data_IF_152653238485
#
_entry.id   IF_152653238485
#
_cell.length_a   1.000
_cell.length_b   1.000
_cell.length_c   1.000
_cell.angle_alpha   90.00
_cell.angle_beta   90.00
_cell.angle_gamma   90.00
#
_symmetry.space_group_name_H-M   'P 1'
#
loop_
_entity.id
_entity.type
_entity.pdbx_description
1 polymer ?
#
# COMPACT_ATOMS: atom_id res chain seq x y z
N UNK A 1 -26.58 -8.16 10.58
CA UNK A 1 -26.38 -6.47 10.12
C UNK A 1 -24.98 -6.63 9.80
N UNK A 2 -24.60 -5.69 9.08
CA UNK A 2 -23.47 -5.09 8.68
C UNK A 2 -23.23 -3.82 8.74
N UNK A 3 -22.40 -3.43 9.33
CA UNK A 3 -22.16 -1.68 9.79
C UNK A 3 -21.05 -1.27 8.92
N UNK A 4 -21.23 -0.04 8.11
CA UNK A 4 -19.82 0.16 7.44
C UNK A 4 -19.93 1.52 7.34
N UNK A 5 -19.20 2.31 6.85
CA UNK A 5 -18.45 3.39 6.52
C UNK A 5 -18.18 4.13 7.50
N UNK A 6 -18.05 3.41 8.57
CA UNK A 6 -17.15 4.27 10.26
C UNK A 6 -16.21 5.36 9.93
N UNK A 7 -15.84 5.78 8.85
CA UNK A 7 -14.56 7.13 8.60
C UNK A 7 -15.61 7.97 8.12
N UNK A 8 -16.80 8.18 7.28
CA UNK A 8 -17.68 9.13 6.89
C UNK A 8 -17.59 10.35 8.28
N UNK A 9 -17.27 11.64 8.52
CA UNK A 9 -17.54 12.57 9.19
C UNK A 9 -16.89 11.90 10.41
N UNK A 10 -15.48 11.21 9.90
CA UNK A 10 -14.58 11.16 11.20
C UNK A 10 -13.89 12.55 11.26
N UNK A 11 -13.56 12.82 12.38
CA UNK A 11 -13.09 13.69 12.71
C UNK A 11 -11.47 14.03 13.56
N UNK A 12 -11.32 12.96 14.61
CA UNK A 12 -10.24 12.41 15.23
C UNK A 12 -10.67 12.98 16.48
N UNK A 13 -12.13 13.30 16.74
CA UNK A 13 -12.65 14.01 18.04
C UNK A 13 -12.47 13.14 19.49
N UNK A 14 -12.74 13.59 20.30
CA UNK A 14 -12.83 12.77 21.26
C UNK A 14 -14.16 11.96 21.28
N UNK A 15 -15.57 12.38 21.30
CA UNK A 15 -16.77 11.99 20.94
C UNK A 15 -16.80 11.21 19.71
N UNK A 16 -15.83 11.02 18.57
CA UNK A 16 -16.03 10.26 17.73
C UNK A 16 -15.64 9.01 18.12
N UNK A 17 -14.56 8.98 18.86
CA UNK A 17 -13.88 7.54 19.63
C UNK A 17 -14.38 6.88 20.62
N UNK A 18 -15.03 8.18 21.50
CA UNK A 18 -16.19 7.69 22.71
C UNK A 18 -17.53 6.54 21.65
N UNK A 19 -18.11 6.89 20.69
CA UNK A 19 -18.67 6.81 20.04
C UNK A 19 -18.42 4.98 19.06
N UNK A 20 -17.38 5.35 18.64
CA UNK A 20 -17.05 3.43 18.32
C UNK A 20 -16.70 3.10 19.30
N UNK A 21 -15.93 2.74 20.12
CA UNK A 21 -15.47 2.37 21.20
C UNK A 21 -17.29 1.49 22.01
N UNK A 22 -18.19 2.50 22.22
CA UNK A 22 -19.46 2.13 22.72
C UNK A 22 -20.64 1.43 21.26
N UNK A 23 -19.80 1.72 20.23
CA UNK A 23 -20.41 0.46 18.82
C UNK A 23 -19.85 -0.92 18.90
N UNK A 24 -18.85 -1.10 19.19
CA UNK A 24 -18.03 -1.79 19.61
C UNK A 24 -18.72 -2.78 20.79
N UNK A 25 -19.15 -2.18 21.71
CA UNK A 25 -19.10 -2.89 23.15
C UNK A 25 -20.36 -3.37 22.70
N UNK A 26 -21.32 -2.44 22.36
CA UNK A 26 -22.84 -2.58 21.85
C UNK A 26 -23.11 -3.81 21.13
N UNK A 27 -22.10 -4.17 20.28
CA UNK A 27 -22.23 -4.81 19.10
C UNK A 27 -21.91 -6.43 19.88
N UNK A 28 -20.69 -6.15 20.42
CA UNK A 28 -20.53 -7.39 21.43
C UNK A 28 -21.22 -7.78 22.53
N UNK A 29 -21.91 -7.32 23.11
CA UNK A 29 -23.14 -7.69 23.84
C UNK A 29 -24.05 -8.18 22.65
N UNK A 30 -24.79 -7.32 21.98
CA UNK A 30 -25.91 -8.20 20.91
C UNK A 30 -25.75 -9.30 20.48
N UNK A 31 -24.22 -9.87 20.02
CA UNK A 31 -23.84 -11.18 19.31
C UNK A 31 -23.64 -12.30 20.51
N UNK A 32 -23.75 -11.88 21.76
CA UNK A 32 -23.81 -12.77 22.69
C UNK A 32 -24.69 -13.23 23.16
N UNK A 33 -25.74 -12.04 23.29
CA UNK A 33 -27.14 -12.15 24.07
C UNK A 33 -28.27 -13.21 22.95
N UNK A 34 -28.13 -12.38 21.75
CA UNK A 34 -29.24 -12.76 20.81
C UNK A 34 -28.22 -14.00 19.78
N UNK A 35 -28.65 -15.65 19.87
CA UNK A 35 -27.90 -16.08 18.53
C UNK A 35 -28.21 -16.09 17.02
N UNK A 36 -29.69 -15.64 17.13
CA UNK A 36 -30.43 -14.97 15.32
C UNK A 36 -29.85 -13.85 14.98
N UNK A 37 -29.22 -12.75 15.81
CA UNK A 37 -28.95 -11.88 15.52
C UNK A 37 -27.04 -11.85 15.38
N UNK A 38 -26.50 -11.76 14.31
CA UNK A 38 -25.36 -11.29 14.00
C UNK A 38 -24.55 -10.06 13.68
N UNK A 39 -24.06 -8.82 14.19
CA UNK A 39 -23.10 -7.56 14.01
C UNK A 39 -22.40 -8.06 13.35
N UNK A 40 -21.57 -7.24 12.51
CA UNK A 40 -20.54 -7.23 12.04
C UNK A 40 -20.29 -5.80 11.61
N UNK A 41 -19.16 -5.00 11.95
CA UNK A 41 -18.42 -3.76 12.00
C UNK A 41 -17.63 -4.08 11.05
N UNK A 42 -17.70 -3.20 9.42
CA UNK A 42 -16.22 -2.94 9.30
C UNK A 42 -15.56 -1.44 9.35
N UNK A 43 -14.49 -1.52 9.46
CA UNK A 43 -13.85 -0.15 10.02
C UNK A 43 -12.09 0.40 9.15
N UNK A 44 -11.53 1.16 8.87
CA UNK A 44 -10.64 0.85 7.95
C UNK A 44 -9.47 1.24 9.05
N UNK A 45 -8.50 0.25 9.15
CA UNK A 45 -7.29 -0.38 10.01
C UNK A 45 -6.58 1.03 10.56
N UNK A 46 -6.32 2.05 10.30
CA UNK A 46 -5.89 3.17 10.62
C UNK A 46 -7.10 3.84 11.43
N UNK A 47 -8.08 3.82 11.23
CA UNK A 47 -9.41 4.20 12.40
C UNK A 47 -9.13 3.38 13.75
N UNK A 48 -8.96 2.21 13.59
CA UNK A 48 -9.07 1.15 14.81
C UNK A 48 -7.91 1.42 15.02
N UNK A 49 -6.66 1.85 14.82
CA UNK A 49 -5.15 1.76 15.69
C UNK A 49 -5.20 2.85 16.60
N UNK A 50 -6.41 3.86 16.04
CA UNK A 50 -6.51 5.30 16.71
C UNK A 50 -7.24 5.78 17.90
N UNK A 51 -7.67 4.15 18.61
CA UNK A 51 -8.61 4.53 19.19
C UNK A 51 -8.61 3.99 20.79
N UNK A 52 -7.30 4.83 21.69
CA UNK A 52 -7.36 4.45 23.01
C UNK A 52 -7.93 4.01 24.18
N UNK A 53 -9.30 4.48 24.12
CA UNK A 53 -10.50 3.91 24.60
C UNK A 53 -11.01 2.86 24.53
N UNK A 54 -10.65 1.73 23.84
CA UNK A 54 -10.73 0.64 23.15
C UNK A 54 -10.19 -0.27 24.13
N UNK A 55 -8.55 -0.02 24.69
CA UNK A 55 -7.85 -0.30 25.28
C UNK A 55 -8.13 -0.85 26.76
N UNK A 56 -8.92 -0.10 27.70
CA UNK A 56 -9.18 -0.74 28.73
C UNK A 56 -9.88 -1.97 28.28
N UNK A 57 -10.50 -2.46 27.80
CA UNK A 57 -10.88 -3.78 27.22
C UNK A 57 -10.81 -4.52 26.05
N UNK A 58 -9.52 -4.01 25.13
CA UNK A 58 -8.93 -4.57 24.12
C UNK A 58 -8.42 -5.87 23.61
N UNK A 59 -7.97 -6.37 24.97
CA UNK A 59 -7.63 -8.17 25.05
C UNK A 59 -9.23 -8.86 24.09
N UNK A 60 -10.52 -8.88 24.61
CA UNK A 60 -11.46 -8.86 24.09
C UNK A 60 -11.80 -8.58 22.88
N UNK A 61 -11.87 -7.06 22.70
CA UNK A 61 -12.00 -7.08 20.98
C UNK A 61 -11.05 -7.41 19.73
N UNK A 62 -10.08 -7.45 20.71
CA UNK A 62 -9.21 -7.97 19.33
C UNK A 62 -8.75 -9.13 19.27
N UNK A 63 -9.53 -10.17 19.76
CA UNK A 63 -9.83 -11.66 19.32
C UNK A 63 -11.23 -11.75 18.45
N UNK A 64 -11.94 -10.79 18.70
CA UNK A 64 -13.46 -10.65 17.93
C UNK A 64 -12.56 -9.80 16.42
N UNK A 65 -11.87 -9.30 15.87
CA UNK A 65 -11.09 -8.50 15.13
C UNK A 65 -10.21 -9.30 13.78
N UNK A 66 -10.86 -9.52 12.93
CA UNK A 66 -10.50 -10.37 11.87
C UNK A 66 -9.86 -8.79 10.88
N UNK A 67 -8.48 -9.36 10.48
CA UNK A 67 -7.91 -8.17 9.60
C UNK A 67 -8.04 -8.46 8.39
N UNK A 68 -8.51 -8.44 7.53
CA UNK A 68 -8.22 -8.72 5.88
C UNK A 68 -6.92 -8.39 5.64
N UNK A 69 -6.52 -9.55 4.80
CA UNK A 69 -4.75 -9.48 4.19
C UNK A 69 -5.15 -10.02 2.58
N UNK A 70 -5.12 -9.36 1.77
CA UNK A 70 -4.86 -9.79 0.16
C UNK A 70 -3.21 -9.78 0.01
N UNK A 71 -3.11 -11.36 -0.47
CA UNK A 71 -1.95 -11.79 -1.34
C UNK A 71 -1.71 -11.58 -2.95
N UNK A 72 -0.62 -11.64 -2.95
CA UNK A 72 -0.69 -11.65 -4.61
C UNK A 72 -1.27 -12.66 -5.62
N UNK A 73 -1.70 -13.62 -5.42
CA UNK A 73 -2.18 -14.86 -6.22
C UNK A 73 -3.73 -14.10 -5.72
N UNK A 74 -4.12 -14.14 -4.48
CA UNK A 74 -5.79 -13.80 -4.67
C UNK A 74 -5.84 -12.50 -5.53
N UNK A 75 -5.28 -11.37 -5.37
CA UNK A 75 -5.02 -10.06 -6.21
C UNK A 75 -5.31 -10.78 -8.02
N UNK A 76 -4.15 -11.47 -7.92
CA UNK A 76 -4.39 -12.21 -9.70
C UNK A 76 -5.68 -12.83 -10.19
N UNK A 77 -6.31 -13.37 -8.69
CA UNK A 77 -6.95 -14.06 -8.96
C UNK A 77 -8.39 -13.56 -9.17
N UNK A 78 -8.85 -12.04 -8.34
CA UNK A 78 -9.79 -11.41 -8.07
C UNK A 78 -9.80 -10.11 -9.93
N UNK A 79 -8.83 -10.02 -9.82
CA UNK A 79 -8.40 -9.33 -11.63
C UNK A 79 -8.81 -10.39 -12.40
N UNK A 80 -8.74 -11.55 -12.55
CA UNK A 80 -8.37 -12.75 -13.68
C UNK A 80 -10.28 -12.99 -13.36
N UNK A 81 -11.17 -12.82 -12.49
CA UNK A 81 -12.54 -12.80 -12.78
C UNK A 81 -13.18 -11.67 -13.14
N UNK A 82 -12.48 -10.70 -12.73
CA UNK A 82 -12.91 -9.31 -13.61
C UNK A 82 -12.73 -9.20 -15.29
N UNK A 83 -11.70 -9.78 -15.92
CA UNK A 83 -11.33 -10.05 -16.87
C UNK A 83 -12.23 -10.85 -17.69
N UNK A 84 -12.84 -12.22 -16.87
CA UNK A 84 -13.64 -12.74 -17.50
C UNK A 84 -14.89 -11.96 -17.71
N UNK A 85 -15.50 -11.07 -17.00
CA UNK A 85 -16.56 -10.50 -17.03
C UNK A 85 -16.44 -9.62 -17.98
N UNK A 86 -15.41 -9.16 -18.42
CA UNK A 86 -15.22 -8.55 -19.76
C UNK A 86 -14.99 -8.95 -20.69
N UNK A 87 -14.77 -10.92 -21.18
CA UNK A 87 -14.00 -11.40 -22.12
C UNK A 87 -14.98 -12.64 -21.55
N UNK A 88 -15.78 -13.11 -22.12
CA UNK A 88 -16.29 -14.46 -21.59
C UNK A 88 -15.81 -15.59 -22.38
N UNK A 89 -15.27 -15.05 -22.96
CA UNK A 89 -14.31 -16.33 -24.07
C UNK A 89 -12.92 -16.66 -23.40
N UNK A 90 -12.67 -16.10 -21.86
CA UNK A 90 -11.62 -16.34 -21.22
C UNK A 90 -11.91 -17.49 -19.97
N UNK A 91 -13.07 -17.58 -19.52
CA UNK A 91 -13.50 -18.51 -18.55
C UNK A 91 -12.36 -19.69 -18.45
N UNK A 92 -12.18 -20.43 -19.41
CA UNK A 92 -11.44 -21.71 -19.34
C UNK A 92 -9.88 -21.46 -19.32
N UNK A 93 -9.15 -20.40 -19.61
CA UNK A 93 -8.16 -19.90 -18.84
C UNK A 93 -7.73 -19.76 -17.74
N UNK A 94 -6.49 -20.18 -17.40
CA UNK A 94 -5.75 -20.21 -15.93
C UNK A 94 -6.05 -18.46 -15.69
N UNK A 95 -5.83 -18.16 -14.40
CA UNK A 95 -5.79 -16.55 -14.05
C UNK A 95 -4.28 -15.93 -14.33
N UNK A 96 -3.10 -16.40 -14.70
CA UNK A 96 -1.99 -16.15 -15.48
C UNK A 96 -2.33 -15.62 -16.78
N UNK A 97 -2.86 -16.39 -17.33
CA UNK A 97 -3.52 -16.77 -19.05
C UNK A 97 -4.33 -15.86 -19.36
N UNK A 98 -5.43 -15.55 -18.56
CA UNK A 98 -6.00 -14.55 -18.90
C UNK A 98 -5.50 -13.03 -18.31
N UNK A 99 -4.96 -12.86 -17.42
CA UNK A 99 -3.69 -11.49 -17.24
C UNK A 99 -3.15 -11.40 -18.59
N UNK A 100 -2.27 -12.50 -19.28
CA UNK A 100 -1.50 -12.19 -20.06
C UNK A 100 -2.86 -12.22 -21.83
N UNK A 101 -3.62 -12.13 -22.00
CA UNK A 101 -4.65 -12.03 -22.62
C UNK A 101 -4.88 -10.80 -22.79
N UNK A 102 -4.63 -9.84 -21.54
CA UNK A 102 -5.14 -8.18 -21.66
C UNK A 102 -3.74 -7.44 -21.85
N UNK A 103 -2.85 -7.95 -20.88
CA UNK A 103 -1.64 -7.49 -20.73
C UNK A 103 -0.36 -8.19 -21.05
N UNK A 104 0.57 -7.47 -21.97
CA UNK A 104 1.69 -8.03 -22.47
C UNK A 104 2.65 -8.79 -20.95
N UNK A 105 3.32 -9.70 -21.11
CA UNK A 105 3.75 -10.69 -20.20
C UNK A 105 4.69 -10.06 -19.15
N UNK A 106 5.64 -9.30 -20.17
CA UNK A 106 6.49 -8.50 -19.34
C UNK A 106 6.73 -7.59 -19.89
N UNK A 107 7.63 -6.29 -19.37
CA UNK A 107 8.13 -5.13 -19.50
C UNK A 107 9.03 -4.88 -20.30
N UNK A 108 9.15 -4.45 -21.41
CA UNK A 108 10.72 -4.59 -22.90
C UNK A 108 12.07 -3.86 -21.72
N UNK A 109 11.64 -3.04 -21.02
CA UNK A 109 12.54 -2.54 -20.08
C UNK A 109 13.51 -2.88 -19.36
N UNK A 110 12.77 -3.80 -18.68
CA UNK A 110 13.30 -4.43 -17.12
C UNK A 110 13.29 -6.21 -17.29
N UNK A 111 12.57 -6.69 -18.09
CA UNK A 111 11.81 -8.14 -18.15
C UNK A 111 11.60 -8.36 -16.91
N UNK A 112 10.51 -7.59 -16.43
CA UNK A 112 9.85 -8.02 -14.87
C UNK A 112 8.12 -8.01 -15.73
N UNK A 113 7.91 -9.03 -14.74
CA UNK A 113 6.37 -9.62 -15.15
C UNK A 113 5.72 -8.50 -14.76
N UNK A 114 4.48 -7.88 -16.11
CA UNK A 114 3.79 -6.43 -16.04
C UNK A 114 2.73 -6.85 -14.54
N UNK A 115 2.40 -7.93 -14.50
CA UNK A 115 1.20 -8.43 -13.02
C UNK A 115 2.49 -8.05 -12.09
N UNK A 116 3.67 -8.17 -11.87
CA UNK A 116 4.66 -8.40 -10.80
C UNK A 116 4.31 -6.22 -10.71
N UNK A 117 4.61 -6.00 -11.66
CA UNK A 117 5.30 -4.26 -11.77
C UNK A 117 3.99 -3.72 -11.30
N UNK A 118 2.27 -3.69 -11.49
CA UNK A 118 1.50 -3.28 -11.65
C UNK A 118 1.12 -3.44 -10.48
N UNK A 119 1.13 -4.61 -9.33
CA UNK A 119 1.16 -4.96 -8.10
C UNK A 119 1.81 -4.55 -7.09
N UNK A 120 3.39 -4.34 -7.40
CA UNK A 120 4.17 -3.87 -6.69
C UNK A 120 3.88 -2.22 -6.42
N UNK A 121 3.10 -1.69 -7.23
CA UNK A 121 2.23 -0.52 -7.15
C UNK A 121 0.94 0.07 -6.00
N UNK A 122 0.59 -1.25 -5.73
CA UNK A 122 -0.84 -0.86 -5.21
C UNK A 122 -0.94 -0.95 -3.45
N UNK A 123 0.33 -1.27 -3.00
CA UNK A 123 0.25 -1.70 -1.44
C UNK A 123 -0.56 -2.77 -1.04
N UNK A 124 -0.79 -3.87 -1.91
CA UNK A 124 -1.86 -4.82 -2.40
C UNK A 124 -2.87 -4.58 -1.72
N UNK A 125 -3.75 -3.70 -2.30
CA UNK A 125 -4.84 -3.19 -2.36
C UNK A 125 -5.43 -3.26 -3.66
N UNK A 126 -6.71 -4.09 -3.53
CA UNK A 126 -7.74 -4.50 -4.50
C UNK A 126 -8.26 -3.26 -5.13
N UNK A 127 -8.71 -2.74 -4.61
CA UNK A 127 -9.10 -1.24 -5.30
C UNK A 127 -8.01 -0.71 -6.21
N UNK A 128 -6.47 -0.24 -5.90
CA UNK A 128 -5.77 0.17 -5.99
C UNK A 128 -5.33 -0.40 -7.32
N UNK A 129 -5.21 -1.55 -7.49
CA UNK A 129 -5.20 -2.57 -8.73
C UNK A 129 -6.16 -2.33 -9.71
N UNK A 130 -7.26 -2.49 -8.87
CA UNK A 130 -8.59 -2.05 -10.06
C UNK A 130 -8.49 -1.24 -11.08
N UNK A 131 -8.06 0.53 -10.12
CA UNK A 131 -7.89 1.70 -10.83
C UNK A 131 -6.92 1.99 -11.46
N UNK A 132 -5.34 1.22 -11.35
CA UNK A 132 -4.50 0.88 -11.70
C UNK A 132 -4.85 0.24 -13.22
N UNK A 133 -5.33 -0.70 -13.62
CA UNK A 133 -6.02 -1.82 -14.53
C UNK A 133 -6.24 -0.74 -15.22
N UNK A 134 -7.72 -0.25 -14.54
CA UNK A 134 -8.78 0.80 -15.37
C UNK A 134 -7.95 1.86 -16.13
N UNK A 135 -7.01 2.57 -15.45
CA UNK A 135 -6.46 3.34 -15.91
C UNK A 135 -5.49 3.05 -17.61
N UNK A 136 -4.82 2.27 -17.06
CA UNK A 136 -4.00 1.51 -18.21
C UNK A 136 -4.87 1.01 -19.38
N UNK A 137 -5.78 1.04 -19.35
CA UNK A 137 -7.49 0.57 -20.61
C UNK A 137 -7.64 2.51 -20.87
N UNK A 138 -7.82 3.31 -20.35
CA UNK A 138 -8.05 4.25 -20.99
C UNK A 138 -6.89 5.23 -21.67
N UNK A 139 -5.64 4.96 -21.47
CA UNK A 139 -4.69 5.09 -22.26
C UNK A 139 -4.66 4.45 -23.41
N UNK A 140 -5.33 3.61 -23.73
CA UNK A 140 -5.52 2.95 -25.48
C UNK A 140 -6.63 3.68 -26.07
N UNK A 141 -5.93 3.85 -27.39
CA UNK A 141 -6.17 4.38 -28.44
C UNK A 141 -7.29 3.71 -29.33
N UNK A 142 -8.46 4.07 -29.63
CA UNK A 142 -9.51 3.22 -29.96
C UNK A 142 -8.90 2.49 -31.41
N UNK A 143 -8.05 3.09 -32.12
CA UNK A 143 -6.88 2.34 -33.14
C UNK A 143 -6.32 1.39 -32.66
N UNK A 144 -5.97 0.96 -31.54
CA UNK A 144 -5.34 -0.02 -31.11
C UNK A 144 -6.43 -0.81 -30.44
N UNK A 145 -7.51 -0.93 -30.74
CA UNK A 145 -8.65 -1.85 -30.56
C UNK A 145 -8.14 -3.35 -30.88
N UNK A 146 -7.92 -3.98 -29.47
CA UNK A 146 -7.57 -5.55 -29.74
C UNK A 146 -6.68 -5.86 -29.41
N UNK A 147 -5.51 -4.75 -29.44
CA UNK A 147 -4.36 -5.16 -29.25
C UNK A 147 -4.40 -5.27 -27.28
N UNK A 148 -3.30 -6.31 -26.70
CA UNK A 148 -2.95 -6.18 -25.49
C UNK A 148 -2.56 -4.91 -25.12
N UNK A 149 -2.87 -4.50 -23.64
CA UNK A 149 -2.02 -3.29 -22.84
C UNK A 149 -0.58 -3.85 -23.05
N UNK A 150 0.12 -3.22 -23.30
CA UNK A 150 1.58 -2.59 -23.48
C UNK A 150 2.47 -1.81 -22.46
N UNK A 151 3.67 -1.93 -22.27
CA UNK A 151 4.71 -1.47 -21.76
C UNK A 151 4.23 0.63 -21.85
N UNK A 152 4.04 0.75 -23.02
CA UNK A 152 3.87 2.38 -22.89
C UNK A 152 2.48 2.46 -22.62
N UNK A 153 1.34 1.87 -22.97
CA UNK A 153 0.07 1.88 -21.51
C UNK A 153 0.36 1.79 -20.35
N UNK A 154 1.30 1.21 -19.80
CA UNK A 154 1.35 1.05 -18.60
C UNK A 154 1.73 1.76 -18.56
N UNK A 155 2.95 2.65 -18.63
CA UNK A 155 4.05 3.75 -18.61
C UNK A 155 3.17 5.20 -18.22
N UNK A 156 2.77 5.31 -19.44
CA UNK A 156 1.11 6.49 -19.31
C UNK A 156 0.04 6.55 -18.27
N UNK A 157 -0.01 5.33 -18.18
CA UNK A 157 -1.64 5.57 -17.02
C UNK A 157 -0.55 5.51 -15.66
N UNK A 158 0.82 5.00 -15.37
CA UNK A 158 1.16 5.22 -14.11
C UNK A 158 1.34 6.56 -13.99
N UNK A 159 1.51 7.27 -14.77
CA UNK A 159 1.97 9.15 -14.06
C UNK A 159 0.79 9.55 -13.82
N UNK A 160 -0.69 9.09 -14.31
CA UNK A 160 -1.87 9.69 -13.40
C UNK A 160 -2.33 8.74 -12.54
N UNK A 161 -2.15 7.65 -12.31
CA UNK A 161 -2.39 6.50 -11.36
C UNK A 161 -1.34 7.27 -9.83
N UNK A 162 0.06 7.61 -10.17
CA UNK A 162 1.16 7.75 -9.21
C UNK A 162 0.79 9.08 -8.65
N UNK A 163 0.14 10.27 -8.91
CA UNK A 163 -0.03 11.52 -8.23
C UNK A 163 -1.89 11.13 -8.01
N UNK A 164 -2.27 10.56 -8.35
CA UNK A 164 -3.83 10.20 -7.67
C UNK A 164 -3.88 9.62 -5.99
N UNK A 165 -2.55 8.48 -6.55
CA UNK A 165 -2.40 7.35 -5.47
C UNK A 165 -1.80 8.51 -4.09
N UNK A 166 -0.61 9.08 -4.30
CA UNK A 166 -0.06 9.67 -3.45
C UNK A 166 -0.85 10.92 -2.86
N UNK A 167 -1.22 11.45 -3.63
CA UNK A 167 -2.88 12.64 -2.77
C UNK A 167 -3.72 11.54 -2.35
N UNK A 168 -3.77 10.64 -2.46
CA UNK A 168 -5.36 9.43 -1.76
C UNK A 168 -4.37 9.43 -0.41
N UNK A 169 -3.16 9.03 -0.92
CA UNK A 169 -2.60 8.53 0.87
C UNK A 169 -2.17 9.52 1.51
N UNK A 170 -1.97 10.61 1.02
CA UNK A 170 -1.70 12.43 2.49
C UNK A 170 -3.58 12.44 2.80
N UNK A 171 -4.26 11.77 1.94
CA UNK A 171 -5.27 12.47 2.13
C UNK A 171 -6.42 11.62 3.75
N UNK A 172 -5.61 10.68 3.36
CA UNK A 172 -6.27 8.60 4.14
C UNK A 172 -5.91 9.45 5.51
N UNK A 173 -4.93 9.90 5.61
CA UNK A 173 -4.32 10.40 7.13
C UNK A 173 -4.59 11.81 7.47
N UNK A 174 -5.07 12.67 6.72
CA UNK A 174 -5.37 14.23 6.81
C UNK A 174 -5.60 14.20 8.46
N UNK A 175 -6.32 13.97 9.19
CA UNK A 175 -6.51 14.01 10.62
C UNK A 175 -5.88 14.03 11.59
N UNK A 176 -4.58 13.08 11.49
CA UNK A 176 -3.79 12.57 12.12
C UNK A 176 -2.28 13.49 11.60
N UNK A 177 -2.47 13.12 10.61
CA UNK A 177 -1.05 14.67 9.98
C UNK A 177 -1.80 15.50 8.82
N UNK A 178 -1.98 16.55 9.21
CA UNK A 178 -2.35 17.53 8.33
C UNK A 178 -1.33 18.06 7.29
N UNK A 179 -1.75 18.41 6.21
CA UNK A 179 -0.97 18.56 4.87
C UNK A 179 0.29 17.66 4.54
N UNK A 180 0.09 16.12 4.79
CA UNK A 180 1.11 15.60 4.94
C UNK A 180 1.65 15.52 3.48
N UNK A 181 0.97 15.87 2.75
CA UNK A 181 1.46 15.77 1.13
C UNK A 181 2.40 16.77 0.88
N UNK A 182 3.00 17.66 1.84
CA UNK A 182 3.58 18.90 1.90
C UNK A 182 4.81 18.18 2.01
N UNK A 183 4.65 17.10 3.23
CA UNK A 183 5.98 16.08 3.47
C UNK A 183 6.21 15.47 2.39
N UNK A 184 5.36 14.94 1.50
CA UNK A 184 5.92 13.63 0.31
C UNK A 184 7.02 14.84 -0.70
N UNK A 185 6.42 16.17 -0.97
CA UNK A 185 6.49 16.86 -1.50
C UNK A 185 8.94 17.09 -1.03
N UNK A 186 8.47 17.34 -0.14
CA UNK A 186 10.06 17.66 0.10
C UNK A 186 11.00 16.35 -0.59
N UNK A 187 10.80 15.38 -0.96
CA UNK A 187 11.04 14.40 -1.62
C UNK A 187 11.01 14.54 -3.14
N UNK A 188 10.62 15.71 -3.75
CA UNK A 188 10.34 15.99 -5.16
C UNK A 188 11.71 15.91 -5.99
N UNK A 189 12.12 15.06 -6.82
CA UNK A 189 13.56 15.34 -7.70
C UNK A 189 14.46 14.56 -6.64
N UNK A 190 14.49 14.57 -5.50
CA UNK A 190 15.01 13.32 -4.84
C UNK A 190 15.77 11.60 -5.46
N UNK A 191 16.57 11.11 -4.66
CA UNK A 191 16.51 9.57 -5.20
C UNK A 191 15.71 8.76 -4.89
N UNK A 192 15.18 7.78 -5.28
CA UNK A 192 14.25 6.49 -5.07
C UNK A 192 14.57 5.62 -3.85
N UNK A 193 16.36 5.14 -3.66
CA UNK A 193 16.35 4.74 -2.94
C UNK A 193 17.13 5.26 -1.94
N UNK A 194 17.09 5.09 -0.43
CA UNK A 194 18.47 5.90 0.64
C UNK A 194 18.82 4.40 1.42
N UNK A 195 20.00 4.80 1.68
CA UNK A 195 20.95 4.37 2.97
C UNK A 195 19.96 4.50 3.84
N UNK A 196 20.16 3.95 5.06
CA UNK A 196 19.43 4.79 6.40
C UNK A 196 19.89 5.80 6.72
N UNK A 197 21.67 6.05 6.64
CA UNK A 197 22.10 7.41 6.92
C UNK A 197 21.58 8.83 6.26
N UNK A 198 21.16 8.47 4.99
CA UNK A 198 20.89 9.41 4.02
C UNK A 198 19.59 10.05 4.07
N UNK A 199 18.66 8.78 4.62
CA UNK A 199 17.08 8.95 4.97
C UNK A 199 17.08 9.77 6.03
N UNK A 200 17.49 9.16 7.26
CA UNK A 200 17.89 10.02 8.95
C UNK A 200 18.22 11.49 8.93
N UNK A 201 19.31 11.17 7.80
CA UNK A 201 19.66 12.97 7.66
C UNK A 201 18.57 13.87 6.42
N UNK A 202 17.98 13.45 6.12
CA UNK A 202 17.35 13.93 4.85
C UNK A 202 15.73 14.37 6.38
N UNK A 203 15.47 13.23 6.93
CA UNK A 203 14.40 13.02 8.29
C UNK A 203 14.28 14.52 9.26
N UNK A 204 15.66 14.18 9.60
CA UNK A 204 16.32 15.24 10.84
C UNK A 204 16.64 16.80 10.06
N UNK A 205 16.76 17.27 9.03
CA UNK A 205 16.45 18.39 8.03
C UNK A 205 15.45 19.29 8.05
N UNK A 206 14.36 17.92 7.86
CA UNK A 206 12.61 18.09 8.27
C UNK A 206 12.54 18.65 9.22
N UNK A 207 12.24 18.09 10.17
CA UNK A 207 12.16 18.18 11.66
C UNK A 207 13.01 19.20 12.53
N UNK A 208 14.17 19.92 12.07
CA UNK A 208 14.67 20.70 12.30
C UNK A 208 14.57 22.02 11.68
N UNK A 209 13.75 22.07 10.42
CA UNK A 209 12.99 23.24 9.85
C UNK A 209 14.81 23.81 8.94
N UNK A 210 15.39 23.18 8.59
CA UNK A 210 16.64 23.31 7.23
C UNK A 210 15.81 23.02 5.89
N UNK A 211 14.99 21.92 5.83
CA UNK A 211 14.05 21.28 4.54
C UNK A 211 12.72 21.99 4.79
N UNK A 212 12.30 22.91 4.18
CA UNK A 212 10.76 23.38 4.53
C UNK A 212 9.72 22.35 4.30
N UNK A 213 8.92 22.05 4.68
CA UNK A 213 7.67 21.27 4.45
C UNK A 213 6.59 22.18 4.47
N UNK A 214 6.11 23.20 4.09
CA UNK A 214 4.88 24.39 4.22
C UNK A 214 4.50 24.23 5.44
N UNK A 215 3.08 24.07 5.14
CA UNK A 215 1.83 23.71 6.46
C UNK A 215 2.20 22.58 7.00
N UNK A 216 2.81 21.52 6.97
CA UNK A 216 2.96 20.05 7.62
C UNK A 216 4.25 20.87 8.60
N UNK A 217 4.79 21.98 8.59
CA UNK A 217 5.56 22.03 9.61
C UNK A 217 5.26 22.47 11.31
N UNK A 218 3.83 22.65 11.17
CA UNK A 218 3.09 22.92 12.09
C UNK A 218 3.25 21.66 13.14
N UNK A 219 3.35 20.20 12.62
CA UNK A 219 3.08 18.90 13.68
C UNK A 219 5.06 18.24 13.11
N UNK A 220 5.71 18.64 12.17
CA UNK A 220 6.49 17.49 11.53
C UNK A 220 7.71 18.43 12.59
N UNK A 221 7.48 19.75 12.86
CA UNK A 221 8.98 20.42 13.87
C UNK A 221 8.93 19.65 15.12
N UNK A 222 7.67 19.49 15.67
CA UNK A 222 6.95 18.99 17.02
C UNK A 222 7.34 17.55 17.26
N UNK A 223 7.89 16.69 16.14
CA UNK A 223 8.27 15.38 16.11
C UNK A 223 9.50 14.94 15.75
N UNK A 224 9.88 13.97 16.71
CA UNK A 224 11.28 13.46 16.52
C UNK A 224 11.43 12.66 14.96
N UNK A 225 12.50 12.82 14.36
CA UNK A 225 12.88 12.14 13.18
C UNK A 225 12.36 10.48 13.02
N UNK A 226 12.78 9.88 14.32
CA UNK A 226 13.00 8.50 14.03
C UNK A 226 11.11 8.39 14.29
N UNK A 227 10.23 9.23 14.74
CA UNK A 227 9.07 8.96 14.66
C UNK A 227 8.45 9.60 13.68
N UNK A 228 8.65 10.56 12.82
CA UNK A 228 8.53 10.77 11.39
C UNK A 228 8.72 9.19 10.30
N UNK A 229 10.23 8.99 10.24
CA UNK A 229 10.34 7.41 10.10
C UNK A 229 9.36 7.00 9.79
N UNK A 230 8.90 6.41 11.53
CA UNK A 230 8.04 5.54 11.68
C UNK A 230 6.49 5.86 11.19
N UNK A 231 6.15 6.91 11.32
CA UNK A 231 4.93 7.52 10.28
C UNK A 231 5.15 7.00 8.76
N UNK A 232 5.61 7.71 8.26
CA UNK A 232 6.35 7.31 6.56
C UNK A 232 6.12 5.69 6.35
N UNK A 233 6.55 4.98 7.34
CA UNK A 233 6.68 3.56 6.64
C UNK A 233 5.48 3.39 7.05
N UNK A 234 4.60 3.45 8.39
CA UNK A 234 3.46 3.11 8.63
C UNK A 234 2.54 3.12 7.56
N UNK A 235 2.18 4.56 7.00
CA UNK A 235 1.30 4.76 5.44
C UNK A 235 1.39 4.36 4.30
N UNK A 236 2.57 4.04 4.52
CA UNK A 236 3.18 2.79 3.00
C UNK A 236 3.80 3.44 2.31
N UNK A 237 4.30 5.13 2.61
CA UNK A 237 5.17 5.85 1.59
C UNK A 237 6.81 5.39 1.35
N UNK A 238 6.97 4.53 2.73
CA UNK A 238 8.45 3.50 2.67
C UNK A 238 8.19 2.43 2.45
N UNK A 239 8.94 1.60 1.37
CA UNK A 239 9.53 0.43 1.58
C UNK A 239 11.14 -0.06 2.26
N UNK A 240 10.90 -1.01 3.12
CA UNK A 240 12.44 -1.65 3.44
C UNK A 240 12.85 -2.83 2.74
N UNK A 241 14.03 -3.04 2.73
CA UNK A 241 15.15 -4.19 2.01
C UNK A 241 14.87 -4.92 2.64
N UNK A 242 14.79 -6.61 2.38
CA UNK A 242 14.98 -7.40 3.46
C UNK A 242 15.28 -8.66 2.32
N UNK A 243 16.41 -9.28 3.05
CA UNK A 243 17.59 -9.98 2.76
C UNK A 243 16.63 -11.41 2.98
N UNK A 244 16.39 -12.47 2.10
CA UNK A 244 15.85 -13.73 1.48
C UNK A 244 15.74 -14.97 3.05
N UNK A 245 16.80 -14.48 4.20
CA UNK A 245 17.02 -15.36 4.59
C UNK A 245 16.56 -14.73 6.42
N UNK A 246 15.77 -13.72 6.21
CA UNK A 246 14.67 -13.23 6.92
C UNK A 246 13.27 -14.58 7.47
N UNK A 247 13.20 -15.18 8.35
CA UNK A 247 11.74 -16.01 8.17
C UNK A 247 10.94 -14.88 8.89
N UNK A 248 9.94 -14.86 7.39
CA UNK A 248 8.53 -14.11 7.36
C UNK A 248 7.73 -15.17 6.41
N UNK A 249 6.87 -15.20 7.01
CA UNK A 249 5.94 -16.42 5.77
C UNK A 249 5.24 -15.41 4.79
N UNK A 250 5.45 -16.57 3.81
CA UNK A 250 4.60 -17.12 2.65
C UNK A 250 5.07 -18.45 1.81
N UNK A 251 5.33 -19.49 2.39
CA UNK A 251 5.73 -20.40 1.46
C UNK A 251 4.70 -20.62 -0.02
N UNK A 252 5.08 -19.50 -0.88
CA UNK A 252 4.30 -19.64 -2.08
C UNK A 252 5.28 -19.98 -2.77
N UNK A 253 4.92 -21.49 -3.16
CA UNK A 253 6.20 -22.71 -4.14
C UNK A 253 6.17 -22.21 -5.41
N UNK A 254 7.24 -21.13 -5.33
CA UNK A 254 7.39 -20.78 -6.86
C UNK A 254 8.88 -21.84 -7.47
N UNK A 255 8.50 -23.03 -7.88
CA UNK A 255 9.61 -24.04 -8.32
C UNK A 255 10.51 -23.33 -9.70
N UNK A 256 11.43 -22.39 -9.52
CA UNK A 256 12.17 -21.88 -10.35
C UNK A 256 12.95 -22.40 -11.05
N UNK A 257 12.88 -23.02 -12.51
CA UNK A 257 13.70 -24.15 -12.87
C UNK A 257 15.25 -23.53 -13.23
N UNK A 258 16.24 -23.73 -12.55
CA UNK A 258 17.69 -23.13 -12.92
C UNK A 258 18.53 -22.88 -13.90
N UNK A 259 18.84 -22.05 -14.45
CA UNK A 259 19.86 -21.44 -15.36
C UNK A 259 20.87 -20.69 -14.63
N UNK A 260 22.30 -21.85 -14.17
CA UNK A 260 23.20 -21.26 -13.02
C UNK A 260 24.04 -19.94 -14.32
N UNK A 261 24.38 -19.14 -13.88
CA UNK A 261 26.08 -18.16 -13.54
C UNK A 261 25.97 -17.14 -12.67
N UNK A 262 26.45 -16.86 -12.09
CA UNK A 262 27.61 -15.69 -11.52
C UNK A 262 27.04 -15.46 -10.36
N UNK A 263 27.97 -14.97 -9.10
CA UNK A 263 27.93 -14.17 -8.07
C UNK A 263 26.74 -13.28 -7.43
N UNK A 264 27.02 -13.85 -6.26
CA UNK A 264 25.76 -14.39 -4.88
C UNK A 264 25.85 -12.72 -4.59
N UNK A 265 24.73 -10.98 -5.20
CA UNK A 265 24.34 -10.45 -4.36
C UNK A 265 23.32 -11.35 -3.75
N UNK A 266 23.18 -10.73 -2.48
CA UNK A 266 22.29 -11.56 -1.88
C UNK A 266 20.84 -10.74 -2.01
N UNK A 267 20.10 -11.97 -2.97
CA UNK A 267 18.44 -11.72 -3.43
C UNK A 267 17.91 -11.56 -2.48
N UNK A 268 17.59 -10.34 -1.93
CA UNK A 268 16.65 -9.73 -1.55
C UNK A 268 15.19 -8.59 -1.43
N UNK A 269 14.31 -8.60 -0.78
CA UNK A 269 13.00 -7.90 -1.84
C UNK A 269 12.85 -6.48 -0.86
N UNK A 270 12.09 -5.45 -1.25
CA UNK A 270 11.69 -4.25 -0.90
C UNK A 270 10.28 -4.60 0.04
N UNK A 271 9.46 -4.64 1.24
CA UNK A 271 8.21 -5.03 1.82
C UNK A 271 7.69 -3.81 1.99
N UNK A 272 6.33 -3.54 1.81
CA UNK A 272 5.82 -2.61 2.74
C UNK A 272 5.78 -2.92 4.02
N UNK A 273 4.87 -1.07 4.77
CA UNK A 273 4.73 -2.08 6.46
C UNK A 273 3.31 -3.31 6.29
N UNK A 274 2.56 -3.08 4.95
CA UNK A 274 1.33 -4.34 4.96
C UNK A 274 1.91 -5.33 4.80
N UNK A 275 2.90 -5.90 3.76
CA UNK A 275 3.58 -7.17 3.88
C UNK A 275 4.48 -7.37 5.21
N UNK A 276 5.13 -6.37 6.24
CA UNK A 276 6.27 -6.36 7.44
C UNK A 276 5.62 -5.49 8.38
N UNK A 277 4.67 -5.75 8.98
CA UNK A 277 3.94 -4.87 9.99
C UNK A 277 5.09 -4.48 11.23
N UNK A 278 5.59 -5.72 11.65
CA UNK A 278 6.51 -5.69 12.79
C UNK A 278 7.72 -5.30 12.56
N UNK A 279 8.79 -4.33 12.17
CA UNK A 279 9.69 -4.31 11.35
C UNK A 279 10.38 -3.22 12.62
N UNK A 280 11.59 -3.39 12.94
CA UNK A 280 12.24 -2.61 13.63
C UNK A 280 13.26 -2.05 12.66
N UNK A 281 12.74 -0.08 12.65
CA UNK A 281 13.19 0.47 11.30
C UNK A 281 14.50 0.58 11.78
N UNK A 282 15.45 0.82 13.21
CA UNK A 282 16.70 1.07 13.25
C UNK A 282 17.65 0.12 12.58
N UNK A 283 17.17 -1.21 12.35
CA UNK A 283 18.18 -2.45 11.74
C UNK A 283 17.82 -1.97 10.27
N UNK A 284 17.54 -1.91 9.64
CA UNK A 284 17.35 -1.45 8.18
C UNK A 284 18.32 -0.49 7.61
N UNK A 285 19.40 -1.20 6.63
CA UNK A 285 20.16 -0.32 5.49
C UNK A 285 19.94 0.30 5.24
N UNK A 286 18.69 0.10 4.21
CA UNK A 286 18.20 -0.07 3.34
C UNK A 286 16.51 0.41 2.98
N UNK A 287 16.61 1.44 2.77
CA UNK A 287 14.93 2.08 2.56
C UNK A 287 14.90 2.60 0.79
N UNK A 288 13.57 2.50 0.33
CA UNK A 288 13.51 3.17 -0.65
C UNK A 288 12.00 3.61 -0.15
N UNK A 289 11.69 4.91 -1.32
CA UNK A 289 10.04 5.25 -1.43
C UNK A 289 9.10 4.51 -2.14
N UNK A 290 8.04 4.01 -1.40
CA UNK A 290 6.88 3.52 -2.37
C UNK A 290 7.44 3.90 -3.97
N UNK A 291 7.30 2.69 -5.03
CA UNK A 291 7.12 2.65 -5.97
C UNK A 291 5.68 3.67 -6.99
N UNK A 292 4.82 3.49 -6.19
CA UNK A 292 3.50 3.87 -6.45
C UNK A 292 3.80 6.04 -6.31
N UNK A 293 4.73 6.30 -5.29
CA UNK A 293 4.46 7.90 -5.27
C UNK A 293 5.92 8.17 -6.39
N UNK A 294 6.82 7.33 -7.31
CA UNK A 294 8.01 7.83 -8.38
C UNK A 294 7.52 9.00 -9.02
N UNK A 295 6.77 8.42 -9.96
CA UNK A 295 6.54 9.64 -10.90
C UNK A 295 5.86 11.04 -10.60
N UNK A 296 5.27 10.75 -9.87
CA UNK A 296 4.76 12.35 -9.29
C UNK A 296 5.55 13.26 -8.55
N UNK A 297 6.16 12.59 -7.90
CA UNK A 297 7.25 12.94 -7.34
C UNK A 297 8.30 13.70 -8.14
N UNK A 298 8.86 12.99 -9.05
CA UNK A 298 9.70 12.74 -10.31
C UNK A 298 11.02 12.55 -9.65
N UNK A 299 11.00 11.48 -8.93
CA UNK A 299 11.84 11.06 -8.08
C UNK A 299 13.26 10.47 -9.01
N UNK A 300 14.59 10.53 -8.73
CA UNK A 300 15.34 10.01 -9.78
C UNK A 300 15.80 8.23 -9.36
N UNK A 301 15.92 7.73 -10.32
CA UNK A 301 16.26 5.91 -10.02
C UNK A 301 18.29 6.52 -10.51
N UNK A 302 18.31 5.66 -9.22
CA UNK A 302 19.64 5.82 -9.01
C UNK A 302 20.57 5.02 -10.27
N UNK A 303 21.72 5.43 -10.77
CA UNK A 303 22.06 4.31 -11.90
C UNK A 303 23.19 3.24 -11.71
#
# INVERSE_FOLDING_TARGET
>A
MLVDELDKGWDNSEDAKYFLAGLFQAAQKINLINPNLKIYISIRQELFDNIPQIYEDAQKIREDVEVIRWDKEQLLELIARRIVHSFPGAEKLSAYRRWKAVFVSKLSSSEIDSLDYIIDRTQLRPRELLQFCKLCVECLDYSLAGQRIDECAIAAAEESYSEQKTRDLASEYRFQYPHLLDVFEAFRGQRTHYSKEELDYLLLSMVCGEVDVERAADWVLDTDYLELKQILWKIGFLKVWVARDHPSSSKSSAKSVTSKTSRHKAAGTYLGHYELPTVNLENIDRLRIHPACTKFLHLKDNP
#
